data_IF_181499503794
#
_entry.id   IF_181499503794
#
_cell.length_a   1.000
_cell.length_b   1.000
_cell.length_c   1.000
_cell.angle_alpha   90.00
_cell.angle_beta   90.00
_cell.angle_gamma   90.00
#
_symmetry.space_group_name_H-M   'P 1'
#
loop_
_entity.id
_entity.type
_entity.pdbx_description
1 polymer ?
#
# COMPACT_ATOMS: atom_id res chain seq x y z
N UNK A 1 10.34 -24.84 9.79
CA UNK A 1 8.56 -25.47 9.49
C UNK A 1 7.93 -24.92 8.16
N UNK A 2 7.07 -25.79 7.51
CA UNK A 2 6.18 -25.94 6.49
C UNK A 2 5.54 -24.27 6.35
N UNK A 3 5.85 -23.44 5.60
CA UNK A 3 4.70 -22.16 4.55
C UNK A 3 4.26 -22.94 4.10
N UNK A 4 2.86 -23.69 3.95
CA UNK A 4 1.70 -23.40 3.37
C UNK A 4 1.44 -22.16 2.88
N UNK A 5 1.89 -21.79 1.64
CA UNK A 5 0.87 -20.88 1.21
C UNK A 5 -0.68 -21.06 0.77
N UNK A 6 -1.22 -20.78 1.33
CA UNK A 6 -3.00 -20.86 0.69
C UNK A 6 -2.72 -19.61 -0.83
N UNK A 7 -1.98 -20.27 -1.78
CA UNK A 7 -1.88 -19.90 -3.03
C UNK A 7 -3.82 -20.38 -3.05
N UNK A 8 -4.36 -19.58 -3.01
CA UNK A 8 -5.83 -19.73 -3.77
C UNK A 8 -5.43 -20.60 -4.76
N UNK A 9 -6.09 -21.72 -4.71
CA UNK A 9 -5.96 -22.61 -5.93
C UNK A 9 -6.92 -22.17 -6.71
N UNK A 10 -6.38 -21.67 -7.98
CA UNK A 10 -8.07 -21.30 -9.02
C UNK A 10 -8.58 -22.36 -9.16
N UNK A 11 -10.14 -22.46 -7.97
CA UNK A 11 -10.82 -23.24 -8.35
C UNK A 11 -11.35 -23.61 -9.56
N UNK A 12 -11.07 -25.33 -10.19
CA UNK A 12 -11.38 -25.24 -11.41
C UNK A 12 -12.37 -24.67 -12.06
N UNK A 13 -12.16 -23.52 -12.97
CA UNK A 13 -13.59 -22.93 -13.38
C UNK A 13 -14.86 -24.15 -13.59
N UNK A 14 -16.00 -23.48 -13.05
CA UNK A 14 -17.04 -24.41 -13.08
C UNK A 14 -17.45 -24.80 -14.95
N UNK A 15 -16.57 -25.77 -15.42
CA UNK A 15 -16.88 -26.82 -16.53
C UNK A 15 -18.37 -27.10 -16.29
N UNK A 16 -19.06 -27.00 -16.97
CA UNK A 16 -20.49 -27.32 -17.63
C UNK A 16 -20.49 -28.84 -17.59
N UNK A 17 -20.84 -29.16 -16.58
CA UNK A 17 -20.79 -30.58 -16.23
C UNK A 17 -21.32 -31.57 -17.83
N UNK A 18 -20.58 -31.94 -18.51
CA UNK A 18 -20.58 -32.67 -19.45
C UNK A 18 -20.24 -34.22 -18.72
N UNK A 19 -20.99 -35.11 -19.10
CA UNK A 19 -20.75 -36.25 -18.60
C UNK A 19 -19.22 -36.64 -17.65
N UNK A 20 -19.36 -36.80 -16.70
CA UNK A 20 -18.02 -37.77 -16.44
C UNK A 20 -17.67 -38.95 -16.93
N UNK A 21 -17.97 -39.13 -17.86
CA UNK A 21 -17.40 -40.52 -18.72
C UNK A 21 -15.93 -40.07 -19.13
N UNK A 22 -15.03 -40.29 -17.85
CA UNK A 22 -13.24 -40.16 -18.18
C UNK A 22 -13.14 -41.16 -18.99
N UNK A 23 -12.99 -41.04 -20.14
CA UNK A 23 -11.96 -41.18 -21.23
C UNK A 23 -10.69 -41.91 -20.62
N UNK A 24 -10.50 -42.76 -19.74
CA UNK A 24 -9.20 -43.36 -18.94
C UNK A 24 -8.30 -43.80 -20.22
N UNK A 25 -7.63 -42.94 -20.69
CA UNK A 25 -6.53 -43.38 -21.89
C UNK A 25 -5.48 -44.28 -20.94
N UNK A 26 -5.79 -45.20 -20.72
CA UNK A 26 -4.19 -46.22 -19.90
C UNK A 26 -4.14 -46.25 -20.98
N UNK A 27 -2.27 -45.91 -20.60
CA UNK A 27 -1.28 -45.83 -21.33
C UNK A 27 -1.10 -46.99 -21.61
N UNK A 28 -0.59 -47.64 -23.21
CA UNK A 28 -0.59 -49.35 -23.20
C UNK A 28 0.57 -49.78 -22.55
N UNK A 29 1.37 -49.47 -21.93
CA UNK A 29 2.11 -50.15 -21.09
C UNK A 29 1.94 -50.82 -19.97
N UNK A 30 0.87 -50.40 -19.58
CA UNK A 30 0.17 -51.35 -18.45
C UNK A 30 -1.02 -52.04 -18.40
N UNK A 31 -1.37 -52.43 -19.84
CA UNK A 31 -2.27 -53.25 -20.11
C UNK A 31 -1.92 -54.77 -20.79
N UNK A 32 -0.72 -54.66 -21.72
CA UNK A 32 -0.56 -55.95 -22.16
C UNK A 32 0.43 -57.13 -21.58
N UNK A 33 0.67 -57.89 -21.77
CA UNK A 33 1.54 -59.22 -20.64
C UNK A 33 2.38 -59.41 -21.70
N UNK A 34 2.60 -59.58 -23.14
CA UNK A 34 3.58 -59.75 -23.61
C UNK A 34 3.97 -58.68 -24.42
N UNK A 35 6.05 -59.14 -24.80
CA UNK A 35 6.53 -57.52 -25.17
C UNK A 35 6.00 -57.24 -26.42
N UNK A 36 5.82 -58.01 -27.49
CA UNK A 36 5.41 -58.37 -29.07
C UNK A 36 4.49 -57.15 -29.09
N UNK A 37 3.38 -57.35 -28.08
CA UNK A 37 2.34 -56.47 -28.03
C UNK A 37 2.26 -54.69 -27.66
N UNK A 38 3.27 -54.45 -27.39
CA UNK A 38 3.87 -53.15 -26.55
C UNK A 38 4.21 -52.22 -27.86
N UNK A 39 3.45 -51.48 -28.37
CA UNK A 39 3.50 -50.79 -28.92
C UNK A 39 4.72 -49.66 -28.91
N UNK A 40 5.53 -49.49 -29.65
CA UNK A 40 7.08 -48.48 -29.53
C UNK A 40 6.60 -47.14 -28.96
N UNK A 41 7.84 -46.54 -28.41
CA UNK A 41 7.41 -45.02 -27.75
C UNK A 41 6.62 -44.16 -28.65
N UNK A 42 7.38 -44.12 -29.88
CA UNK A 42 6.64 -43.13 -31.05
C UNK A 42 5.34 -43.69 -31.48
N UNK A 43 4.85 -45.02 -31.67
CA UNK A 43 3.81 -44.98 -32.12
C UNK A 43 2.34 -45.14 -31.14
N UNK A 44 3.51 -45.07 -29.68
CA UNK A 44 2.63 -44.79 -28.64
C UNK A 44 1.90 -43.26 -28.03
N UNK A 45 2.98 -42.71 -28.77
CA UNK A 45 2.96 -40.98 -28.59
C UNK A 45 1.58 -40.51 -30.19
N UNK A 46 1.70 -41.23 -31.18
CA UNK A 46 0.94 -41.27 -31.99
C UNK A 46 -0.17 -41.22 -32.14
N UNK A 47 -0.57 -42.74 -31.20
CA UNK A 47 -2.04 -42.95 -31.07
C UNK A 47 -2.42 -42.24 -29.59
N UNK A 48 -1.79 -40.95 -28.72
CA UNK A 48 -2.42 -39.69 -28.58
C UNK A 48 -3.05 -39.32 -29.21
N UNK A 49 -4.56 -39.13 -29.37
CA UNK A 49 -5.12 -38.23 -29.85
C UNK A 49 -4.28 -36.34 -29.54
N UNK A 50 -3.92 -35.50 -30.47
CA UNK A 50 -3.22 -34.25 -30.29
C UNK A 50 -4.40 -33.66 -30.06
N UNK A 51 -4.32 -32.51 -28.96
CA UNK A 51 -5.18 -32.20 -28.25
C UNK A 51 -5.91 -31.31 -28.96
N UNK A 52 -7.53 -31.21 -29.36
CA UNK A 52 -8.19 -30.15 -30.26
C UNK A 52 -7.64 -28.52 -30.21
N UNK A 53 -6.46 -28.15 -31.72
CA UNK A 53 -6.34 -27.07 -31.46
C UNK A 53 -7.75 -25.78 -31.60
N UNK A 54 -7.81 -25.29 -30.58
CA UNK A 54 -9.33 -24.06 -31.10
C UNK A 54 -8.89 -23.23 -31.34
N UNK A 55 -7.79 -22.65 -31.75
CA UNK A 55 -6.67 -21.40 -31.93
C UNK A 55 -7.85 -20.71 -33.42
N UNK A 56 -8.20 -22.13 -34.40
CA UNK A 56 -9.00 -21.76 -35.57
C UNK A 56 -10.70 -21.12 -35.56
N UNK A 57 -11.03 -21.74 -34.11
CA UNK A 57 -12.30 -20.68 -34.00
C UNK A 57 -12.84 -19.46 -33.81
N UNK A 58 -13.39 -18.71 -34.38
CA UNK A 58 -13.88 -17.16 -34.02
C UNK A 58 -14.30 -17.21 -32.55
N UNK A 59 -13.18 -16.31 -32.07
CA UNK A 59 -13.43 -15.95 -30.26
C UNK A 59 -14.26 -15.24 -30.20
N UNK A 60 -15.88 -15.64 -29.38
CA UNK A 60 -17.12 -15.48 -29.73
C UNK A 60 -17.25 -14.23 -28.67
N UNK A 61 -15.89 -13.85 -27.75
CA UNK A 61 -15.51 -13.14 -26.67
C UNK A 61 -14.46 -12.53 -26.72
N UNK A 62 -14.75 -11.01 -26.92
CA UNK A 62 -13.57 -10.03 -26.76
C UNK A 62 -12.27 -10.21 -25.23
N UNK A 63 -11.09 -9.85 -25.50
CA UNK A 63 -10.23 -10.21 -24.27
C UNK A 63 -11.31 -9.45 -22.88
N UNK A 64 -11.42 -10.89 -22.25
CA UNK A 64 -11.69 -10.95 -21.04
C UNK A 64 -10.14 -10.87 -19.43
N UNK A 65 -10.00 -9.88 -19.36
CA UNK A 65 -8.75 -9.71 -18.38
C UNK A 65 -9.52 -10.07 -17.03
N UNK A 66 -8.60 -10.90 -16.67
CA UNK A 66 -8.70 -12.01 -15.28
C UNK A 66 -8.84 -10.84 -13.86
N UNK A 67 -9.49 -10.74 -12.95
CA UNK A 67 -9.82 -9.63 -12.27
C UNK A 67 -8.28 -9.33 -11.57
N UNK A 68 -7.54 -10.13 -10.93
CA UNK A 68 -6.48 -9.92 -10.25
C UNK A 68 -5.47 -9.30 -10.94
N UNK A 69 -5.44 -8.98 -12.47
CA UNK A 69 -4.71 -8.06 -13.33
C UNK A 69 -4.94 -6.95 -13.77
N UNK A 70 -5.83 -6.14 -12.72
CA UNK A 70 -6.67 -4.89 -12.92
C UNK A 70 -6.69 -4.20 -11.69
N UNK A 71 -6.55 -2.62 -11.85
CA UNK A 71 -6.26 -1.93 -10.69
C UNK A 71 -7.51 -0.81 -10.77
N UNK A 72 -8.27 -0.73 -9.14
CA UNK A 72 -9.00 0.11 -9.06
C UNK A 72 -8.91 0.33 -7.40
N UNK A 73 -9.79 2.18 -7.63
CA UNK A 73 -9.53 2.49 -5.93
C UNK A 73 -10.69 2.97 -5.40
N UNK A 74 -11.53 3.26 -6.37
CA UNK A 74 -13.14 3.77 -5.91
C UNK A 74 -14.12 2.78 -6.05
N UNK A 75 -13.73 1.38 -6.61
CA UNK A 75 -15.03 0.44 -6.83
C UNK A 75 -15.32 -0.06 -5.70
N UNK A 76 -16.37 -0.32 -5.05
CA UNK A 76 -17.11 -1.32 -3.92
C UNK A 76 -17.74 -2.24 -4.62
N UNK A 77 -18.11 -3.49 -3.96
CA UNK A 77 -18.93 -4.84 -4.71
C UNK A 77 -20.43 -4.34 -4.45
N UNK A 78 -21.12 -4.16 -5.50
CA UNK A 78 -22.06 -3.50 -5.59
C UNK A 78 -23.18 -4.93 -6.18
N UNK A 79 -23.74 -5.61 -5.41
CA UNK A 79 -24.43 -6.92 -6.23
C UNK A 79 -25.51 -6.69 -7.70
N UNK A 80 -25.41 -5.12 -7.66
CA UNK A 80 -26.19 -4.67 -9.04
C UNK A 80 -25.48 -4.47 -10.25
N UNK A 81 -24.38 -4.81 -9.95
CA UNK A 81 -23.64 -4.26 -11.22
C UNK A 81 -23.07 -5.85 -11.58
N UNK A 82 -23.47 -6.69 -10.95
CA UNK A 82 -23.23 -8.32 -11.39
C UNK A 82 -24.91 -8.58 -12.51
N UNK A 83 -25.92 -7.78 -12.07
CA UNK A 83 -27.32 -7.95 -12.96
C UNK A 83 -26.54 -6.74 -14.22
N UNK A 84 -26.13 -6.04 -14.09
CA UNK A 84 -25.94 -4.72 -15.39
C UNK A 84 -24.70 -5.44 -15.97
N UNK A 85 -23.64 -6.07 -15.96
CA UNK A 85 -22.36 -7.25 -16.00
C UNK A 85 -23.05 -8.61 -17.11
N UNK A 86 -24.06 -8.99 -16.19
CA UNK A 86 -25.07 -10.00 -17.19
C UNK A 86 -26.17 -9.77 -18.10
N UNK A 87 -26.69 -8.26 -18.23
CA UNK A 87 -27.74 -8.46 -19.44
C UNK A 87 -26.67 -7.15 -20.59
N UNK A 88 -25.52 -6.78 -20.41
CA UNK A 88 -25.28 -5.52 -21.42
C UNK A 88 -24.22 -6.49 -22.13
N UNK A 89 -24.24 -6.46 -23.52
CA UNK A 89 -23.44 -6.95 -24.49
C UNK A 89 -22.28 -5.88 -24.74
N UNK A 90 -22.11 -5.12 -24.29
CA UNK A 90 -20.89 -4.51 -24.29
C UNK A 90 -20.64 -3.50 -23.34
N UNK A 91 -20.63 -4.01 -22.07
CA UNK A 91 -20.84 -3.32 -20.74
C UNK A 91 -19.39 -3.45 -19.94
N UNK A 92 -18.90 -2.86 -19.38
CA UNK A 92 -17.95 -2.59 -17.81
C UNK A 92 -18.69 -3.39 -17.29
N UNK A 93 -18.04 -3.45 -15.42
CA UNK A 93 -18.72 -3.76 -14.33
C UNK A 93 -19.42 -2.80 -13.68
N UNK A 94 -19.81 -1.67 -14.84
CA UNK A 94 -20.91 -0.21 -14.20
C UNK A 94 -21.83 -0.17 -15.29
N UNK A 95 -21.94 -0.78 -16.46
CA UNK A 95 -22.69 -0.51 -17.43
C UNK A 95 -22.60 0.47 -18.83
N UNK A 96 -21.51 1.35 -18.85
CA UNK A 96 -21.33 2.50 -19.46
C UNK A 96 -20.03 2.58 -20.53
N UNK A 97 -19.60 3.10 -21.19
CA UNK A 97 -18.99 2.47 -22.43
C UNK A 97 -17.44 3.69 -22.10
N UNK A 98 -17.79 4.56 -21.08
CA UNK A 98 -17.04 5.58 -20.59
C UNK A 98 -15.61 5.16 -19.60
N UNK A 99 -16.56 4.06 -18.42
CA UNK A 99 -15.77 3.57 -17.53
C UNK A 99 -14.30 2.45 -18.22
N UNK A 100 -13.29 2.81 -17.91
CA UNK A 100 -12.39 1.84 -18.18
C UNK A 100 -11.33 1.41 -16.95
N UNK A 101 -10.92 0.14 -17.38
CA UNK A 101 -10.21 -0.24 -16.29
C UNK A 101 -8.56 -0.15 -16.70
N UNK A 102 -7.81 -0.26 -15.63
CA UNK A 102 -6.37 -0.35 -15.59
C UNK A 102 -5.77 -1.27 -15.37
N UNK A 103 -4.62 -2.08 -16.57
CA UNK A 103 -4.10 -2.87 -16.24
C UNK A 103 -2.86 -2.93 -14.84
N UNK A 104 -3.03 -3.49 -14.16
CA UNK A 104 -1.64 -3.23 -12.50
C UNK A 104 -0.53 -3.48 -13.36
N UNK A 105 0.00 -4.14 -14.42
CA UNK A 105 1.63 -4.32 -14.98
C UNK A 105 1.75 -2.91 -15.88
N UNK A 106 2.35 -1.89 -16.29
CA UNK A 106 2.71 -1.21 -16.73
C UNK A 106 3.19 -1.73 -18.16
N UNK A 107 3.69 -2.80 -18.67
CA UNK A 107 4.00 -3.13 -19.88
C UNK A 107 3.30 -4.07 -20.61
N UNK A 108 1.78 -3.72 -20.52
CA UNK A 108 0.87 -3.87 -21.14
C UNK A 108 -0.34 -2.59 -21.48
N UNK A 109 -0.64 -2.80 -22.82
CA UNK A 109 -1.29 -1.60 -23.11
C UNK A 109 -2.22 -1.61 -22.12
N UNK A 110 -2.78 -0.24 -22.68
CA UNK A 110 -4.20 0.24 -21.50
C UNK A 110 -5.25 -0.11 -22.42
N UNK A 111 -6.00 -1.07 -23.35
CA UNK A 111 -6.74 -1.42 -23.78
C UNK A 111 -8.21 -1.24 -22.97
N UNK A 112 -9.45 -1.13 -23.39
CA UNK A 112 -10.74 -1.18 -23.19
C UNK A 112 -10.86 -2.58 -22.86
N UNK A 113 -11.04 -2.96 -21.29
CA UNK A 113 -11.65 -4.33 -21.32
C UNK A 113 -13.26 -4.40 -21.05
N UNK A 114 -13.67 -5.33 -21.68
CA UNK A 114 -14.96 -6.01 -21.61
C UNK A 114 -15.56 -6.87 -21.33
N UNK A 115 -15.97 -6.88 -20.37
CA UNK A 115 -16.93 -8.30 -19.50
C UNK A 115 -18.29 -8.40 -20.22
N UNK A 116 -18.22 -9.79 -20.54
CA UNK A 116 -19.83 -10.66 -21.17
C UNK A 116 -20.86 -11.75 -20.26
N UNK A 117 -19.89 -11.85 -19.72
CA UNK A 117 -20.96 -12.59 -18.45
C UNK A 117 -21.23 -12.65 -16.67
N UNK A 118 -22.29 -12.74 -16.26
CA UNK A 118 -22.71 -12.63 -14.63
C UNK A 118 -21.35 -13.63 -14.04
N UNK A 119 -21.05 -14.63 -14.49
CA UNK A 119 -19.92 -15.72 -13.88
C UNK A 119 -18.92 -14.62 -13.80
N UNK A 120 -18.57 -13.90 -14.47
CA UNK A 120 -17.62 -12.98 -14.81
C UNK A 120 -17.48 -11.96 -13.62
N UNK A 121 -18.60 -11.10 -13.14
CA UNK A 121 -19.21 -10.26 -12.43
C UNK A 121 -18.82 -10.81 -10.94
N UNK A 122 -19.35 -12.19 -11.02
CA UNK A 122 -19.45 -12.64 -9.26
C UNK A 122 -18.13 -12.52 -8.79
N UNK A 123 -16.93 -13.02 -9.69
CA UNK A 123 -15.71 -13.48 -9.55
C UNK A 123 -15.19 -11.73 -9.28
N UNK A 124 -15.13 -10.97 -9.93
CA UNK A 124 -14.99 -9.37 -9.59
C UNK A 124 -15.41 -9.28 -8.22
N UNK A 125 -16.63 -9.35 -8.50
CA UNK A 125 -17.41 -8.93 -6.98
C UNK A 125 -16.48 -9.53 -5.60
N UNK A 126 -16.49 -10.41 -5.63
CA UNK A 126 -15.45 -11.27 -4.83
C UNK A 126 -14.86 -10.97 -4.55
N UNK A 127 -13.27 -11.18 -5.52
CA UNK A 127 -12.20 -10.27 -5.66
C UNK A 127 -12.48 -8.38 -4.76
N UNK A 128 -12.94 -7.97 -5.35
CA UNK A 128 -13.07 -6.61 -4.92
C UNK A 128 -13.58 -6.28 -3.52
N UNK A 129 -14.89 -7.36 -3.24
CA UNK A 129 -14.62 -7.41 -1.90
C UNK A 129 -13.62 -7.75 -0.79
N UNK A 130 -12.78 -8.64 -1.52
CA UNK A 130 -11.66 -9.08 -0.37
C UNK A 130 -10.71 -7.88 -0.43
N UNK A 131 -10.28 -7.10 -1.13
CA UNK A 131 -9.74 -6.27 -1.87
C UNK A 131 -10.16 -4.74 -0.36
N UNK A 132 -11.64 -4.63 -0.18
CA UNK A 132 -11.47 -4.04 1.17
C UNK A 132 -12.08 -4.60 2.16
N UNK A 133 -10.98 -4.59 2.79
CA UNK A 133 -11.29 -5.88 4.24
C UNK A 133 -11.05 -4.52 5.35
N UNK A 134 -11.75 -4.24 6.66
CA UNK A 134 -11.51 -3.36 7.82
C UNK A 134 -10.12 -3.48 8.56
N UNK A 135 -9.90 -2.25 8.61
CA UNK A 135 -8.32 -1.83 9.14
C UNK A 135 -8.71 -1.65 10.59
N UNK A 136 -7.76 -2.08 11.52
CA UNK A 136 -7.71 -0.88 12.88
C UNK A 136 -7.48 0.09 13.00
N UNK A 137 -7.53 0.98 13.96
CA UNK A 137 -6.99 2.12 14.06
C UNK A 137 -5.15 2.17 14.76
N UNK A 138 -4.64 3.30 14.31
CA UNK A 138 -3.33 2.89 15.27
C UNK A 138 -3.91 3.21 16.74
N UNK A 139 -3.45 2.16 17.89
CA UNK A 139 -3.73 2.42 19.13
C UNK A 139 -2.81 3.97 19.94
N UNK A 140 -3.19 4.17 20.67
CA UNK A 140 -2.34 5.35 21.19
C UNK A 140 -0.92 4.80 22.11
N UNK A 141 -0.76 3.74 22.19
CA UNK A 141 0.02 3.58 23.04
C UNK A 141 1.94 2.80 22.53
N UNK A 142 2.27 4.10 22.43
CA UNK A 142 3.44 3.51 21.58
C UNK A 142 3.92 2.77 22.73
N UNK A 143 4.29 1.79 21.93
CA UNK A 143 5.09 0.63 22.76
C UNK A 143 6.44 1.01 23.78
N UNK A 144 6.12 0.82 24.84
CA UNK A 144 7.57 1.55 25.90
C UNK A 144 8.91 0.80 25.90
N UNK A 145 9.53 1.39 24.70
CA UNK A 145 11.35 0.95 24.20
C UNK A 145 12.02 1.18 25.62
N UNK A 146 10.97 0.69 26.76
CA UNK A 146 11.79 0.49 28.29
C UNK A 146 12.10 -0.84 28.43
N UNK A 147 14.14 -1.15 27.37
CA UNK A 147 14.45 -2.39 28.16
C UNK A 147 15.48 -1.73 28.45
N UNK A 148 15.69 -0.73 29.10
CA UNK A 148 16.71 -0.44 30.58
C UNK A 148 16.78 -1.26 31.37
N UNK A 149 17.35 -2.49 31.06
CA UNK A 149 18.16 -2.80 32.47
C UNK A 149 19.43 -2.15 32.70
N UNK A 150 19.00 -1.67 34.02
CA UNK A 150 19.72 -0.29 34.57
C UNK A 150 21.44 -1.00 35.00
N UNK A 151 21.41 -2.14 35.04
CA UNK A 151 22.16 -2.66 35.49
C UNK A 151 23.44 -3.07 34.53
N UNK A 152 22.89 -3.24 33.05
CA UNK A 152 23.32 -3.72 31.71
C UNK A 152 24.10 -2.08 31.34
N UNK A 153 23.01 -0.89 31.69
CA UNK A 153 23.42 -0.05 31.26
C UNK A 153 24.36 0.97 32.23
N UNK A 154 24.80 0.53 33.62
CA UNK A 154 25.60 0.74 34.60
C UNK A 154 26.81 0.79 34.30
N UNK A 155 26.94 -0.60 33.72
CA UNK A 155 28.21 -1.56 33.22
C UNK A 155 28.55 -0.48 31.87
N UNK A 156 28.06 -0.17 31.25
CA UNK A 156 27.96 1.24 29.65
C UNK A 156 28.38 1.94 29.63
N UNK A 157 27.87 2.82 30.96
CA UNK A 157 28.25 4.23 31.13
C UNK A 157 29.08 4.17 31.87
N UNK A 158 29.81 3.02 33.40
CA UNK A 158 30.90 3.66 33.61
C UNK A 158 32.33 3.05 32.64
N UNK A 159 32.04 2.12 31.76
CA UNK A 159 33.47 1.92 30.56
C UNK A 159 33.16 3.17 29.93
N UNK A 160 31.92 3.51 29.20
CA UNK A 160 32.01 4.80 28.42
C UNK A 160 32.44 5.87 28.95
N UNK A 161 32.73 5.96 30.46
CA UNK A 161 33.28 7.46 30.98
C UNK A 161 34.55 6.96 31.43
N UNK A 162 34.86 5.67 31.68
CA UNK A 162 36.69 5.28 31.42
C UNK A 162 37.06 5.80 30.41
N UNK A 163 36.86 5.41 29.31
CA UNK A 163 37.21 6.17 27.94
C UNK A 163 36.63 7.01 27.75
N UNK A 164 35.82 7.98 28.15
CA UNK A 164 35.67 9.47 28.14
C UNK A 164 36.57 10.45 29.37
N UNK A 165 37.37 9.94 29.87
CA UNK A 165 37.96 10.28 30.64
C UNK A 165 39.81 10.46 30.09
N UNK A 166 39.46 9.09 29.25
CA UNK A 166 41.29 9.07 28.87
C UNK A 166 41.18 9.87 27.84
N UNK A 167 40.16 10.75 26.71
CA UNK A 167 40.23 11.07 25.38
C UNK A 167 39.91 12.68 25.51
N UNK A 168 40.22 13.33 26.39
CA UNK A 168 39.39 15.00 26.53
C UNK A 168 38.57 15.19 26.09
N UNK A 169 37.21 14.44 26.49
CA UNK A 169 36.21 14.30 26.01
C UNK A 169 35.13 15.43 25.25
N UNK A 170 35.57 16.28 24.03
CA UNK A 170 34.42 16.25 23.05
C UNK A 170 34.57 14.98 21.96
N UNK A 171 33.48 14.38 22.01
CA UNK A 171 33.24 13.44 21.25
C UNK A 171 34.02 12.01 20.78
N UNK A 172 33.21 10.93 20.86
CA UNK A 172 33.40 9.57 20.14
C UNK A 172 32.63 10.15 18.96
N UNK A 173 33.54 10.64 18.33
CA UNK A 173 33.46 11.25 16.96
C UNK A 173 34.00 10.43 15.52
N UNK A 174 35.14 8.74 16.19
CA UNK A 174 35.73 8.41 15.36
C UNK A 174 34.94 6.90 15.17
N UNK A 175 34.86 6.05 14.10
CA UNK A 175 34.47 4.68 14.15
C UNK A 175 35.53 3.79 15.07
N UNK A 176 36.31 4.09 15.37
CA UNK A 176 37.98 3.35 15.72
C UNK A 176 37.54 3.64 17.63
N UNK A 177 36.97 4.67 17.78
CA UNK A 177 36.74 4.92 19.11
C UNK A 177 35.70 3.93 19.92
N UNK A 178 34.36 3.45 18.96
CA UNK A 178 33.56 2.75 19.11
C UNK A 178 34.11 1.04 19.21
N UNK A 179 35.29 0.83 18.48
CA UNK A 179 35.95 -0.98 18.43
C UNK A 179 37.18 -0.48 19.29
N UNK A 180 37.70 0.12 20.01
CA UNK A 180 38.19 0.18 21.38
C UNK A 180 36.99 -0.10 22.76
N UNK A 181 36.18 0.50 22.96
CA UNK A 181 34.91 -0.13 23.45
C UNK A 181 34.71 -1.48 23.56
N UNK A 182 34.24 -1.75 22.17
CA UNK A 182 34.18 -3.53 22.65
C UNK A 182 35.48 -4.53 22.54
N UNK A 183 36.57 -4.00 22.62
CA UNK A 183 37.65 -4.45 22.85
C UNK A 183 38.04 -4.59 24.71
N UNK A 184 37.51 -3.41 25.05
CA UNK A 184 37.76 -3.55 26.44
C UNK A 184 36.48 -4.52 27.41
N UNK A 185 35.57 -4.15 26.71
CA UNK A 185 34.76 -5.26 27.30
C UNK A 185 35.14 -6.95 27.11
N UNK A 186 35.98 -7.09 26.17
CA UNK A 186 36.75 -8.19 25.84
C UNK A 186 37.32 -8.52 26.64
N UNK A 187 38.03 -7.56 27.63
CA UNK A 187 39.23 -8.02 28.12
C UNK A 187 38.50 -7.83 30.06
N UNK A 188 37.77 -7.03 30.06
CA UNK A 188 36.92 -7.54 31.51
C UNK A 188 36.39 -8.77 32.23
N UNK A 189 36.87 -9.64 31.67
CA UNK A 189 36.28 -11.42 31.92
C UNK A 189 34.72 -11.09 32.31
N UNK A 190 34.29 -10.41 32.10
CA UNK A 190 32.61 -10.35 32.30
C UNK A 190 32.40 -11.86 32.06
N UNK A 191 31.09 -12.22 32.54
CA UNK A 191 30.45 -13.36 32.33
C UNK A 191 29.87 -13.45 30.74
N UNK A 192 30.09 -14.65 29.46
CA UNK A 192 29.68 -14.55 28.58
C UNK A 192 28.38 -13.79 27.97
N UNK A 193 27.33 -14.54 28.47
CA UNK A 193 25.99 -13.77 28.61
C UNK A 193 25.85 -12.54 28.66
N UNK A 194 26.68 -11.64 30.39
CA UNK A 194 26.47 -10.34 30.37
C UNK A 194 27.11 -9.72 29.06
N UNK A 195 28.73 -10.29 28.87
CA UNK A 195 28.97 -9.33 27.94
C UNK A 195 28.31 -9.36 26.53
N UNK A 196 27.95 -10.55 25.93
CA UNK A 196 26.52 -10.34 24.74
C UNK A 196 25.53 -9.54 24.84
N UNK A 197 25.04 -9.30 26.33
CA UNK A 197 24.31 -8.44 26.90
C UNK A 197 24.42 -6.55 26.31
N UNK A 198 25.41 -6.39 26.95
CA UNK A 198 26.43 -5.51 26.84
C UNK A 198 26.36 -4.82 25.37
N UNK A 199 27.11 -5.58 24.41
CA UNK A 199 26.95 -6.14 23.14
C UNK A 199 25.85 -5.16 22.45
N UNK A 200 24.61 -6.38 23.01
CA UNK A 200 23.52 -5.35 22.37
C UNK A 200 22.60 -4.63 22.82
N UNK A 201 22.61 -4.03 23.72
CA UNK A 201 22.14 -2.67 24.48
C UNK A 201 22.99 -1.97 24.37
N UNK A 202 24.08 -2.00 23.95
CA UNK A 202 25.40 -0.63 23.95
C UNK A 202 24.62 0.75 22.21
N UNK A 203 24.25 -0.01 21.38
CA UNK A 203 24.22 0.86 20.32
C UNK A 203 22.42 1.81 20.57
N UNK A 204 22.00 0.89 21.63
CA UNK A 204 20.60 1.27 22.21
C UNK A 204 20.77 2.60 23.36
N UNK A 205 21.91 2.36 24.11
CA UNK A 205 22.75 3.38 24.99
C UNK A 205 23.18 4.52 24.25
N UNK A 206 23.90 4.43 23.23
CA UNK A 206 24.51 5.64 22.69
C UNK A 206 23.44 6.26 22.28
N UNK A 207 22.13 5.92 21.72
CA UNK A 207 20.92 6.39 20.81
C UNK A 207 20.30 7.01 21.96
N UNK A 208 20.51 6.42 23.30
CA UNK A 208 19.73 7.05 24.29
C UNK A 208 20.43 8.24 24.91
N UNK A 209 21.75 8.78 24.34
CA UNK A 209 22.36 10.23 25.11
C UNK A 209 22.19 11.48 24.99
N UNK A 210 21.33 12.45 25.47
CA UNK A 210 20.83 12.93 25.31
C UNK A 210 21.47 14.15 23.88
N UNK A 211 22.84 14.56 24.20
CA UNK A 211 23.75 14.94 23.00
C UNK A 211 23.78 14.17 21.90
N UNK A 212 23.70 13.08 21.85
CA UNK A 212 23.33 12.71 20.11
C UNK A 212 21.20 12.74 19.44
N UNK A 213 20.54 12.99 21.03
CA UNK A 213 19.35 13.17 20.01
C UNK A 213 19.10 14.47 20.05
N UNK A 214 19.74 15.53 20.68
CA UNK A 214 20.07 16.84 20.71
C UNK A 214 20.78 17.33 18.80
N UNK A 215 21.72 16.80 18.79
CA UNK A 215 22.70 16.92 17.95
C UNK A 215 22.71 16.57 16.76
N UNK A 216 22.80 17.06 15.43
CA UNK A 216 22.05 16.06 14.08
C UNK A 216 23.65 15.53 14.01
N UNK A 217 24.58 16.23 14.05
CA UNK A 217 26.23 16.08 13.91
C UNK A 217 26.62 14.73 14.32
N UNK A 218 26.22 14.73 15.78
CA UNK A 218 26.57 13.39 16.41
C UNK A 218 25.49 11.74 16.18
N UNK A 219 24.26 12.36 15.89
CA UNK A 219 23.68 11.33 15.33
C UNK A 219 24.26 10.95 14.20
N UNK A 220 24.42 11.71 13.16
CA UNK A 220 25.13 11.11 11.91
C UNK A 220 26.13 10.31 11.73
N UNK A 221 27.00 10.63 13.03
CA UNK A 221 27.87 9.85 13.31
C UNK A 221 27.88 8.53 14.19
N UNK A 222 27.20 8.51 14.80
CA UNK A 222 26.30 7.15 15.84
C UNK A 222 25.73 6.08 14.70
N UNK A 223 25.08 6.89 13.23
CA UNK A 223 24.01 6.07 12.49
C UNK A 223 25.54 5.92 11.82
N UNK A 224 26.56 6.18 11.14
CA UNK A 224 27.36 6.01 10.38
C UNK A 224 28.54 4.76 11.09
N UNK A 225 28.69 4.70 12.28
CA UNK A 225 28.97 3.78 12.79
C UNK A 225 28.60 2.49 13.37
N UNK A 226 27.21 2.51 13.32
CA UNK A 226 26.14 1.55 13.44
C UNK A 226 26.13 0.89 12.39
N UNK A 227 26.03 1.47 10.92
CA UNK A 227 26.20 1.23 9.56
C UNK A 227 26.94 -0.05 9.29
N UNK A 228 28.29 0.66 10.17
CA UNK A 228 29.73 -0.29 9.74
C UNK A 228 29.71 -1.42 10.74
N UNK A 229 28.73 -1.56 12.01
CA UNK A 229 28.77 -2.55 12.38
C UNK A 229 27.39 -3.37 12.10
N UNK A 230 26.83 -3.39 11.38
CA UNK A 230 25.99 -4.28 11.15
C UNK A 230 25.97 -5.45 11.01
N UNK A 231 27.17 -6.06 10.57
CA UNK A 231 27.36 -7.34 10.52
C UNK A 231 27.46 -7.96 12.16
N UNK A 232 28.38 -7.60 12.88
CA UNK A 232 28.46 -7.70 14.39
C UNK A 232 27.34 -7.50 15.13
N UNK A 233 26.69 -6.88 14.60
CA UNK A 233 25.40 -6.64 15.41
C UNK A 233 24.14 -7.69 15.83
N UNK A 234 23.87 -8.69 16.46
CA UNK A 234 23.01 -9.58 16.46
C UNK A 234 21.84 -8.67 15.76
N UNK A 235 20.92 -9.63 14.99
CA UNK A 235 19.73 -9.06 14.77
C UNK A 235 18.36 -8.75 15.57
N UNK A 236 18.48 -9.47 16.89
CA UNK A 236 17.49 -9.24 17.97
C UNK A 236 17.58 -7.84 18.20
N UNK A 237 18.76 -6.88 17.74
CA UNK A 237 19.19 -5.74 18.20
C UNK A 237 19.01 -4.33 17.22
N UNK A 238 19.22 -4.81 15.98
CA UNK A 238 18.91 -4.25 14.89
C UNK A 238 16.98 -3.29 15.22
N UNK A 239 16.12 -4.44 15.43
CA UNK A 239 14.91 -3.84 14.95
C UNK A 239 14.79 -2.94 16.02
N UNK A 240 14.92 -2.81 17.30
CA UNK A 240 14.55 -1.73 18.49
C UNK A 240 15.62 -0.55 18.30
N UNK A 241 16.94 -0.97 16.96
CA UNK A 241 17.53 0.25 17.25
C UNK A 241 17.11 1.39 15.76
N UNK A 242 16.43 0.67 14.91
CA UNK A 242 15.48 1.28 14.02
C UNK A 242 14.29 2.15 14.72
N UNK A 243 13.70 1.44 15.58
CA UNK A 243 12.44 1.90 16.51
C UNK A 243 13.28 3.44 17.11
N UNK A 244 14.41 3.16 17.57
CA UNK A 244 14.49 3.97 18.63
C UNK A 244 15.15 5.20 17.81
N UNK A 245 15.85 5.06 16.33
CA UNK A 245 16.24 6.02 15.36
C UNK A 245 15.04 7.04 14.96
N UNK A 246 14.04 5.82 14.78
CA UNK A 246 12.50 6.62 14.19
C UNK A 246 11.75 7.86 15.36
N UNK A 247 11.82 7.22 16.11
CA UNK A 247 11.26 8.08 17.14
C UNK A 247 12.45 9.41 17.83
N UNK A 248 13.88 9.16 17.80
CA UNK A 248 14.41 10.42 17.90
C UNK A 248 14.36 11.24 16.49
N UNK A 249 14.25 11.30 15.42
CA UNK A 249 14.17 12.02 14.40
C UNK A 249 12.15 12.53 14.34
N UNK A 250 11.80 11.82 14.21
CA UNK A 250 10.49 12.02 14.75
C UNK A 250 10.25 13.07 15.64
N UNK A 251 10.46 13.19 16.93
CA UNK A 251 10.58 13.83 17.59
C UNK A 251 11.48 15.18 17.69
N UNK A 252 11.90 15.46 16.57
CA UNK A 252 13.29 16.31 16.72
C UNK A 252 12.47 17.43 15.81
N UNK A 253 13.46 18.49 15.92
CA UNK A 253 13.15 19.69 15.19
C UNK A 253 13.22 20.07 13.58
N UNK A 254 12.05 20.27 13.01
CA UNK A 254 11.92 20.36 11.78
C UNK A 254 12.85 20.87 10.69
N UNK A 255 13.59 21.59 11.09
CA UNK A 255 15.21 22.36 10.15
C UNK A 255 16.15 20.79 10.57
N UNK A 256 16.07 19.94 11.01
CA UNK A 256 17.49 18.63 11.53
C UNK A 256 16.45 17.77 10.71
N UNK A 257 15.46 17.63 10.50
CA UNK A 257 14.87 16.46 10.38
C UNK A 257 15.52 15.76 8.81
N UNK A 258 15.53 16.50 7.65
CA UNK A 258 16.01 16.24 6.23
C UNK A 258 17.29 15.38 6.38
N UNK A 259 18.32 15.72 6.83
CA UNK A 259 19.47 15.29 6.99
C UNK A 259 19.70 13.65 8.17
N UNK A 260 18.99 13.84 9.42
CA UNK A 260 18.86 12.98 9.93
C UNK A 260 18.33 12.05 8.84
N UNK A 261 17.27 12.19 8.64
CA UNK A 261 16.38 11.17 7.88
C UNK A 261 17.04 10.50 6.86
N UNK A 262 17.91 11.19 5.96
CA UNK A 262 18.63 10.56 4.47
C UNK A 262 19.53 9.29 5.27
N UNK A 263 20.63 9.77 6.70
CA UNK A 263 21.36 9.22 7.00
C UNK A 263 20.88 8.06 7.77
N UNK A 264 19.54 8.15 8.59
CA UNK A 264 18.40 6.73 9.08
C UNK A 264 17.95 6.00 7.42
N UNK A 265 17.90 6.52 6.36
CA UNK A 265 17.66 5.51 5.00
C UNK A 265 18.98 4.67 4.43
N UNK A 266 19.72 5.58 5.25
CA UNK A 266 21.55 4.49 4.51
C UNK A 266 21.55 3.47 5.36
N UNK A 267 21.44 3.69 6.56
CA UNK A 267 21.37 2.83 8.17
C UNK A 267 20.60 1.78 7.52
N UNK A 268 19.40 1.96 6.73
CA UNK A 268 17.63 1.25 7.26
C UNK A 268 18.19 0.48 6.15
N UNK A 269 18.39 0.95 4.63
CA UNK A 269 19.14 0.01 3.43
C UNK A 269 20.15 -0.58 3.84
N UNK A 270 20.99 -0.54 4.17
CA UNK A 270 22.54 -1.59 4.72
C UNK A 270 21.45 -2.63 6.06
N UNK A 271 20.48 -2.40 6.61
CA UNK A 271 19.91 -3.26 7.62
C UNK A 271 19.14 -4.34 6.90
N UNK A 272 18.66 -3.67 6.23
CA UNK A 272 17.37 -4.53 5.20
C UNK A 272 18.63 -5.49 4.08
N UNK A 273 19.75 -5.25 3.42
CA UNK A 273 20.92 -6.15 2.66
C UNK A 273 21.24 -7.07 3.56
N UNK A 274 21.25 -7.48 5.06
CA UNK A 274 21.53 -8.20 6.32
C UNK A 274 20.71 -8.77 6.38
N UNK A 275 19.40 -7.65 6.62
CA UNK A 275 18.09 -9.19 6.50
C UNK A 275 17.05 -8.46 6.21
N UNK A 276 16.30 -8.93 5.17
CA UNK A 276 15.55 -8.45 4.70
C UNK A 276 14.03 -8.20 5.19
N UNK A 277 14.04 -8.96 6.30
CA UNK A 277 12.82 -8.80 7.36
C UNK A 277 12.85 -7.50 7.95
N UNK A 278 13.63 -7.00 8.45
CA UNK A 278 13.92 -6.00 9.22
C UNK A 278 12.46 -4.69 9.33
N UNK A 279 12.22 -4.25 8.14
CA UNK A 279 11.09 -3.22 7.78
C UNK A 279 9.84 -4.17 8.25
N UNK A 280 10.11 -5.37 7.53
CA UNK A 280 8.27 -5.96 7.92
C UNK A 280 8.14 -6.49 9.13
N UNK A 281 9.19 -6.56 10.22
CA UNK A 281 8.91 -7.00 11.50
C UNK A 281 9.02 -5.90 12.69
N UNK A 282 8.75 -4.37 11.90
CA UNK A 282 8.91 -3.14 12.84
C UNK A 282 7.04 -3.42 13.41
N UNK A 283 7.22 -2.37 14.65
CA UNK A 283 6.20 -2.42 14.95
C UNK A 283 5.09 -1.21 14.22
N UNK A 284 3.73 -1.22 14.30
CA UNK A 284 2.77 -0.70 13.40
C UNK A 284 3.05 0.52 13.55
N UNK A 285 3.34 1.21 15.12
CA UNK A 285 3.65 2.56 15.16
C UNK A 285 5.06 3.60 14.96
N UNK A 286 5.69 2.88 14.34
CA UNK A 286 7.12 2.79 13.73
C UNK A 286 7.36 2.92 12.70
N UNK A 287 6.26 1.73 11.59
CA UNK A 287 6.05 1.89 10.55
C UNK A 287 5.26 3.25 10.17
N UNK A 288 4.42 3.91 10.48
CA UNK A 288 3.79 5.10 10.85
C UNK A 288 4.67 5.88 10.56
N UNK A 289 5.66 6.40 11.61
CA UNK A 289 6.63 7.33 12.08
C UNK A 289 7.71 7.40 10.70
N UNK A 290 7.82 6.18 10.28
CA UNK A 290 9.09 5.97 9.44
C UNK A 290 8.28 6.44 7.88
N UNK A 291 6.82 6.23 7.38
CA UNK A 291 6.09 6.59 6.68
C UNK A 291 6.49 8.40 6.66
N UNK A 292 5.58 8.75 7.63
CA UNK A 292 5.67 10.52 7.75
C UNK A 292 7.01 10.74 7.66
N UNK A 293 8.31 10.14 8.08
CA UNK A 293 9.91 10.78 8.19
C UNK A 293 10.13 10.67 6.62
N UNK A 294 9.91 9.31 5.77
CA UNK A 294 10.23 9.34 4.72
C UNK A 294 9.40 10.59 3.39
N UNK A 295 8.34 11.28 4.19
CA UNK A 295 7.75 12.46 3.08
C UNK A 295 8.87 13.65 3.33
N UNK A 296 9.57 13.65 4.44
CA UNK A 296 10.25 14.89 3.86
C UNK A 296 11.89 14.69 3.29
N UNK A 297 12.01 13.34 3.04
CA UNK A 297 13.29 13.41 1.60
C UNK A 297 13.05 13.57 -0.15
N UNK A 298 11.44 13.62 -0.28
CA UNK A 298 11.19 13.46 -1.17
C UNK A 298 10.97 11.85 -1.87
N UNK A 299 10.76 10.94 -1.06
CA UNK A 299 10.74 9.83 -1.49
C UNK A 299 9.54 8.78 -0.73
N UNK A 300 8.55 9.53 -1.99
CA UNK A 300 7.41 8.88 -2.00
C UNK A 300 7.21 7.25 -2.12
N UNK A 301 8.20 6.84 -2.84
CA UNK A 301 8.09 5.13 -2.95
C UNK A 301 8.69 4.24 -1.69
N UNK A 302 9.25 5.14 -0.53
CA UNK A 302 9.63 4.59 0.63
C UNK A 302 8.84 4.52 1.25
N UNK A 303 7.77 5.48 1.15
CA UNK A 303 6.84 6.01 2.56
C UNK A 303 5.36 4.97 1.62
N UNK A 304 5.09 5.12 0.83
CA UNK A 304 4.34 3.98 0.32
C UNK A 304 4.44 2.55 0.65
N UNK A 305 6.29 2.35 0.21
CA UNK A 305 6.16 0.51 1.40
C UNK A 305 5.84 0.50 2.17
N UNK A 306 6.18 1.51 3.35
CA UNK A 306 6.07 1.64 4.66
C UNK A 306 4.37 1.49 5.24
N UNK A 307 3.78 2.13 4.29
CA UNK A 307 2.07 2.28 4.22
C UNK A 307 1.94 0.99 3.94
N UNK A 308 2.12 0.24 2.90
CA UNK A 308 1.99 -0.56 2.35
C UNK A 308 2.00 -2.41 3.33
N UNK A 309 2.83 -2.33 4.28
CA UNK A 309 3.58 -3.84 4.85
C UNK A 309 2.50 -2.95 6.56
N UNK A 310 2.17 -1.64 6.85
CA UNK A 310 1.05 -1.33 7.89
C UNK A 310 0.17 -1.74 7.11
N UNK A 311 -0.77 -1.63 6.39
CA UNK A 311 -2.09 -2.10 5.81
C UNK A 311 -2.58 -3.45 5.52
N UNK A 312 -1.40 -3.94 4.66
CA UNK A 312 -1.73 -5.37 4.04
C UNK A 312 -1.17 -6.24 4.72
N UNK A 313 0.06 -6.01 6.17
CA UNK A 313 0.51 -7.06 6.61
C UNK A 313 -0.06 -6.74 8.23
N UNK A 314 -0.38 -5.82 8.63
CA UNK A 314 -0.73 -5.62 10.40
C UNK A 314 -2.05 -5.26 9.98
N UNK A 315 -2.69 -4.96 8.98
CA UNK A 315 -4.09 -4.80 9.01
C UNK A 315 -4.60 -3.65 9.89
N UNK A 316 -3.73 -1.92 9.65
CA UNK A 316 -3.82 -1.23 10.41
C UNK A 316 -4.07 0.36 9.78
N UNK A 317 -4.57 1.20 9.66
CA UNK A 317 -4.57 2.24 9.32
C UNK A 317 -3.10 3.11 9.20
N UNK A 318 -2.86 3.54 8.42
CA UNK A 318 -2.30 4.87 9.03
C UNK A 318 -3.00 6.24 9.77
N UNK A 319 -2.08 6.73 10.35
CA UNK A 319 -2.69 7.87 11.05
C UNK A 319 -2.79 8.75 9.91
N UNK A 320 -3.77 9.71 10.00
CA UNK A 320 -4.36 10.59 9.12
C UNK A 320 -3.54 11.93 8.84
N UNK A 321 -2.21 12.54 9.74
CA UNK A 321 -1.57 13.19 9.50
C UNK A 321 -0.43 12.15 8.21
N UNK A 322 0.04 11.11 8.81
CA UNK A 322 1.27 10.26 8.11
C UNK A 322 0.27 10.59 6.69
N UNK A 323 -0.83 10.16 6.18
CA UNK A 323 -1.73 9.70 5.25
C UNK A 323 -1.33 10.79 4.25
N UNK A 324 -1.99 11.62 4.96
CA UNK A 324 -2.16 13.24 4.28
C UNK A 324 -0.35 13.57 3.67
N UNK A 325 0.17 13.47 4.59
CA UNK A 325 1.31 14.23 3.97
C UNK A 325 2.28 13.79 2.83
N UNK A 326 1.81 12.40 3.32
CA UNK A 326 2.08 11.12 1.83
C UNK A 326 1.39 11.86 0.49
N UNK A 327 0.53 11.75 0.53
CA UNK A 327 -0.56 12.12 -0.47
C UNK A 327 -0.49 13.42 -1.23
N UNK A 328 -0.22 14.42 -0.47
CA UNK A 328 0.51 16.06 -0.68
C UNK A 328 1.83 15.25 -1.19
N UNK A 329 3.30 15.01 -0.68
CA UNK A 329 4.25 14.81 -1.16
C UNK A 329 4.32 13.60 -2.89
N UNK A 330 3.52 12.96 -2.66
CA UNK A 330 3.37 11.88 -3.37
C UNK A 330 2.46 12.57 -5.07
N UNK A 331 1.32 13.53 -4.61
CA UNK A 331 0.82 14.83 -5.37
C UNK A 331 2.16 15.49 -6.24
N UNK A 332 3.01 16.27 -5.48
CA UNK A 332 4.05 17.04 -5.91
C UNK A 332 4.95 16.10 -6.98
N UNK A 333 5.45 15.00 -6.78
CA UNK A 333 6.08 14.29 -7.04
C UNK A 333 5.26 13.61 -8.67
N UNK A 334 3.72 13.94 -8.59
CA UNK A 334 3.10 13.16 -9.93
C UNK A 334 3.72 14.48 -10.65
N UNK A 335 3.62 16.06 -10.44
CA UNK A 335 4.05 17.48 -11.24
C UNK A 335 5.76 17.28 -11.82
N UNK A 336 6.19 16.61 -11.07
CA UNK A 336 7.94 16.65 -11.35
C UNK A 336 8.11 15.44 -12.21
N UNK A 337 7.13 14.33 -12.40
CA UNK A 337 7.14 13.31 -13.40
C UNK A 337 6.68 13.48 -14.86
N UNK A 338 6.38 14.78 -14.83
CA UNK A 338 6.19 14.78 -16.64
C UNK A 338 4.87 14.36 -17.12
N UNK A 339 3.82 14.14 -16.26
CA UNK A 339 2.93 13.44 -17.04
C UNK A 339 1.61 14.25 -17.68
N UNK A 340 2.16 14.39 -19.00
CA UNK A 340 1.56 15.52 -19.68
C UNK A 340 -0.20 15.55 -19.85
N UNK A 341 -0.73 14.14 -19.68
CA UNK A 341 -2.21 13.78 -19.68
C UNK A 341 -3.10 13.45 -18.44
N UNK A 342 -4.18 14.03 -18.33
CA UNK A 342 -5.11 13.39 -17.39
C UNK A 342 -5.40 11.63 -17.36
N UNK A 343 -4.79 11.09 -17.99
CA UNK A 343 -5.47 10.05 -18.38
C UNK A 343 -4.13 9.04 -17.88
N UNK A 344 -3.40 9.75 -18.50
CA UNK A 344 -1.26 9.22 -18.29
C UNK A 344 -1.03 9.18 -16.18
N UNK A 345 -1.87 10.64 -15.78
CA UNK A 345 -1.80 11.03 -14.12
C UNK A 345 -2.95 9.76 -13.64
N UNK A 346 -4.02 9.58 -14.13
CA UNK A 346 -5.11 8.76 -13.46
C UNK A 346 -4.45 6.92 -13.68
N UNK A 347 -3.97 6.63 -15.03
CA UNK A 347 -3.34 5.22 -15.42
C UNK A 347 -2.11 4.93 -14.12
N UNK A 348 -1.84 6.23 -13.70
CA UNK A 348 -0.37 5.79 -12.93
C UNK A 348 -0.94 5.68 -11.51
N UNK A 349 -1.71 6.73 -10.98
CA UNK A 349 -2.10 6.61 -9.64
C UNK A 349 -3.21 5.70 -9.27
N UNK A 350 -4.03 4.88 -10.30
CA UNK A 350 -4.48 3.95 -10.17
C UNK A 350 -3.80 2.48 -9.88
N UNK A 351 -2.20 2.50 -10.27
CA UNK A 351 -1.13 1.50 -10.51
C UNK A 351 -0.40 1.42 -9.05
N UNK A 352 -0.03 2.50 -8.70
CA UNK A 352 0.31 2.46 -7.37
C UNK A 352 0.18 2.50 -6.08
N UNK A 353 -1.56 3.36 -6.02
CA UNK A 353 -2.43 3.06 -4.69
C UNK A 353 -3.11 2.04 -4.87
N UNK A 354 -3.46 1.31 -5.57
CA UNK A 354 -3.99 0.04 -5.72
C UNK A 354 -4.15 -0.45 -4.31
N UNK A 355 -2.86 -1.09 -3.82
CA UNK A 355 -2.96 -2.19 -2.97
C UNK A 355 -3.39 -1.23 -1.19
N UNK A 356 -3.44 0.11 -1.70
CA UNK A 356 -4.22 0.97 -0.15
C UNK A 356 -5.14 1.13 -0.58
N UNK A 357 -6.15 0.38 -1.28
CA UNK A 357 -7.78 0.98 -1.16
C UNK A 357 -8.47 0.01 0.11
N UNK A 358 -7.89 -0.20 0.83
CA UNK A 358 -8.78 -0.42 2.13
C UNK A 358 -8.61 0.55 2.78
N UNK A 359 -8.13 1.88 2.77
CA UNK A 359 -7.21 3.04 3.17
C UNK A 359 -8.16 3.72 2.61
N UNK A 360 -8.74 3.86 1.83
CA UNK A 360 -9.71 4.68 1.13
C UNK A 360 -11.09 4.34 1.37
N UNK A 361 -11.78 3.23 1.87
CA UNK A 361 -12.57 2.27 2.20
C UNK A 361 -12.61 2.63 4.11
N UNK A 362 -12.10 3.40 4.59
CA UNK A 362 -11.64 3.44 6.01
C UNK A 362 -12.63 4.68 6.32
N UNK A 363 -13.36 4.16 7.72
CA UNK A 363 -14.31 5.32 8.26
C UNK A 363 -13.67 6.73 8.34
N UNK A 364 -12.15 7.05 8.42
CA UNK A 364 -12.01 8.32 8.82
C UNK A 364 -11.31 8.99 8.01
N UNK A 365 -11.64 9.21 6.25
CA UNK A 365 -11.15 10.03 5.66
C UNK A 365 -11.01 11.31 5.69
N UNK A 366 -10.23 12.02 5.98
CA UNK A 366 -10.10 13.27 5.40
C UNK A 366 -10.18 14.11 4.36
N UNK A 367 -10.70 15.33 3.55
CA UNK A 367 -11.46 15.90 2.67
C UNK A 367 -9.76 16.07 1.90
N UNK A 368 -8.70 16.11 2.46
CA UNK A 368 -7.20 16.21 1.56
C UNK A 368 -7.66 14.54 0.37
N UNK A 369 -7.81 14.12 1.43
CA UNK A 369 -7.63 12.80 0.66
C UNK A 369 -8.55 12.44 -0.64
N UNK A 370 -10.01 12.72 -0.41
CA UNK A 370 -11.45 12.56 -0.98
C UNK A 370 -10.88 13.71 -2.34
N UNK A 371 -10.18 14.95 -1.93
CA UNK A 371 -9.99 15.90 -2.72
C UNK A 371 -8.98 15.38 -3.62
N UNK A 372 -7.92 14.55 -3.61
CA UNK A 372 -6.74 14.61 -4.00
C UNK A 372 -7.26 13.11 -5.17
N UNK A 373 -8.00 12.21 -4.62
CA UNK A 373 -8.45 11.02 -5.72
C UNK A 373 -9.57 11.57 -6.58
N UNK A 374 -10.30 12.71 -6.10
CA UNK A 374 -11.50 13.64 -6.70
C UNK A 374 -10.69 14.18 -8.24
N UNK A 375 -9.46 14.79 -7.65
CA UNK A 375 -9.02 15.64 -9.03
C UNK A 375 -7.61 14.54 -9.71
N UNK A 376 -7.30 13.70 -9.10
CA UNK A 376 -6.73 13.02 -9.69
C UNK A 376 -7.11 11.16 -10.27
N UNK A 377 -8.08 11.28 -10.12
CA UNK A 377 -8.86 9.81 -10.47
C UNK A 377 -9.74 10.05 -11.51
N UNK A 378 -10.52 10.92 -10.66
CA UNK A 378 -12.11 11.05 -11.76
C UNK A 378 -12.40 11.80 -12.52
N UNK A 379 -12.67 11.17 -13.87
CA UNK A 379 -12.04 11.31 -15.03
C UNK A 379 -14.13 11.50 -15.33
N UNK A 380 -14.84 10.67 -15.46
CA UNK A 380 -16.36 10.34 -15.52
C UNK A 380 -17.22 9.91 -14.89
N UNK A 381 -18.29 9.93 -14.97
CA UNK A 381 -19.15 10.24 -13.95
C UNK A 381 -19.50 8.89 -13.21
N UNK A 382 -19.33 7.74 -13.74
CA UNK A 382 -19.55 6.74 -12.74
C UNK A 382 -18.15 6.81 -11.51
N UNK A 383 -16.94 7.14 -12.19
CA UNK A 383 -16.23 7.70 -10.81
C UNK A 383 -16.44 8.86 -9.58
N UNK A 384 -17.29 9.02 -10.61
CA UNK A 384 -17.68 10.72 -9.80
C UNK A 384 -18.88 10.25 -8.85
N UNK A 385 -19.64 9.29 -9.20
CA UNK A 385 -20.86 7.91 -8.36
C UNK A 385 -20.19 7.56 -7.27
N UNK A 386 -18.75 7.06 -7.82
CA UNK A 386 -18.27 6.19 -6.79
C UNK A 386 -17.37 6.89 -6.02
N UNK A 387 -17.00 8.10 -5.64
CA UNK A 387 -16.62 8.99 -5.41
C UNK A 387 -17.18 9.56 -4.45
N UNK A 388 -18.80 9.84 -4.35
CA UNK A 388 -19.68 10.46 -3.75
C UNK A 388 -20.33 9.62 -2.79
N UNK A 389 -20.12 8.29 -3.60
CA UNK A 389 -20.40 7.31 -2.84
C UNK A 389 -19.88 6.90 -1.18
N UNK A 390 -18.41 7.21 -1.63
CA UNK A 390 -17.57 6.88 -0.89
C UNK A 390 -17.69 7.98 0.41
N UNK A 391 -17.66 9.57 0.21
CA UNK A 391 -18.18 10.67 0.55
C UNK A 391 -18.98 10.06 1.50
N UNK A 392 -19.92 9.83 0.80
CA UNK A 392 -21.34 9.27 1.70
C UNK A 392 -21.20 8.30 2.89
N UNK A 393 -20.23 7.57 2.92
CA UNK A 393 -20.49 6.52 3.48
C UNK A 393 -19.37 6.89 4.95
N UNK A 394 -18.70 8.15 4.55
CA UNK A 394 -17.67 8.40 5.36
C UNK A 394 -18.22 8.24 6.92
N UNK A 395 -19.64 8.57 6.96
CA UNK A 395 -20.78 8.32 8.36
C UNK A 395 -21.18 9.67 8.61
N UNK A 396 -22.06 9.56 9.04
CA UNK A 396 -23.44 10.31 9.71
C UNK A 396 -22.87 11.36 10.92
N UNK A 397 -21.65 12.21 10.85
CA UNK A 397 -21.37 12.72 11.92
C UNK A 397 -20.78 14.14 11.66
N UNK A 398 -20.41 14.43 11.13
CA UNK A 398 -19.94 15.48 9.96
C UNK A 398 -20.11 16.18 9.05
N UNK A 399 -20.94 17.32 9.05
CA UNK A 399 -21.47 18.03 7.72
C UNK A 399 -19.76 18.56 6.89
N UNK A 400 -20.28 18.45 5.54
CA UNK A 400 -19.21 18.98 4.75
C UNK A 400 -19.16 20.35 4.88
N UNK A 401 -17.93 21.22 4.20
CA UNK A 401 -17.98 22.88 4.72
C UNK A 401 -18.63 23.05 3.35
N UNK A 402 -19.08 24.36 3.09
CA UNK A 402 -19.49 24.86 2.29
C UNK A 402 -18.89 24.81 0.62
N UNK A 403 -17.05 25.08 1.14
CA UNK A 403 -16.27 25.16 0.37
C UNK A 403 -16.02 23.66 -0.88
N UNK A 404 -16.08 22.60 0.27
CA UNK A 404 -16.25 21.18 -0.57
C UNK A 404 -17.37 21.15 -1.27
N UNK A 405 -18.53 21.09 -1.15
CA UNK A 405 -19.60 21.16 -1.79
C UNK A 405 -19.89 21.67 -2.76
N UNK A 406 -19.01 23.01 -2.85
CA UNK A 406 -18.73 23.67 -4.22
C UNK A 406 -17.63 22.88 -5.06
N UNK A 407 -16.30 22.17 -4.43
CA UNK A 407 -15.79 21.48 -4.95
C UNK A 407 -15.77 20.28 -5.88
N UNK A 408 -17.10 19.50 -5.01
CA UNK A 408 -17.88 18.24 -5.59
C UNK A 408 -18.66 18.67 -6.98
N UNK A 409 -19.36 20.10 -6.23
CA UNK A 409 -20.13 20.49 -7.97
C UNK A 409 -19.52 20.81 -9.15
N UNK A 410 -17.91 21.76 -8.87
CA UNK A 410 -17.18 22.17 -10.10
C UNK A 410 -16.55 20.79 -10.61
N UNK A 411 -16.77 19.53 -9.97
CA UNK A 411 -16.03 18.68 -10.55
C UNK A 411 -17.43 17.87 -10.87
N UNK A 412 -18.66 17.95 -11.12
CA UNK A 412 -19.57 17.53 -11.84
C UNK A 412 -19.69 18.34 -12.89
N UNK A 413 -19.70 19.89 -12.58
CA UNK A 413 -19.75 20.52 -13.95
C UNK A 413 -18.46 20.36 -15.11
N UNK A 414 -16.99 19.90 -14.22
CA UNK A 414 -16.47 19.91 -15.46
C UNK A 414 -16.18 18.50 -16.11
N UNK A 415 -17.03 17.51 -15.77
CA UNK A 415 -17.51 16.32 -15.94
C UNK A 415 -18.30 16.33 -17.51
N UNK A 416 -19.73 17.13 -16.56
CA UNK A 416 -21.12 17.52 -17.84
C UNK A 416 -20.31 18.18 -18.73
N UNK A 417 -19.38 19.31 -19.08
CA UNK A 417 -18.66 19.46 -19.78
C UNK A 417 -18.15 18.71 -20.95
N UNK A 418 -17.72 18.00 -20.26
CA UNK A 418 -17.45 16.71 -21.67
C UNK A 418 -18.06 16.21 -22.21
N UNK A 419 -19.12 15.92 -21.18
CA UNK A 419 -20.47 14.79 -21.93
C UNK A 419 -21.62 15.80 -23.02
N UNK A 420 -21.70 14.95 -23.98
CA UNK A 420 -22.72 15.65 -24.84
C UNK A 420 -24.19 15.69 -23.96
N UNK A 421 -24.14 16.40 -23.28
CA UNK A 421 -25.75 15.95 -22.34
C UNK A 421 -26.66 17.20 -22.78
N UNK A 422 -28.02 17.30 -22.82
CA UNK A 422 -28.68 17.92 -22.43
C UNK A 422 -28.89 18.91 -21.45
N UNK A 423 -29.28 20.47 -21.35
CA UNK A 423 -29.20 21.13 -20.55
C UNK A 423 -30.39 20.77 -19.41
N UNK A 424 -31.27 19.76 -19.76
CA UNK A 424 -32.51 19.21 -18.93
C UNK A 424 -31.34 17.84 -17.98
N UNK A 425 -30.90 17.51 -18.73
CA UNK A 425 -30.36 16.43 -18.07
C UNK A 425 -29.46 16.64 -17.21
N UNK A 426 -28.72 17.90 -17.48
CA UNK A 426 -27.05 18.23 -16.73
C UNK A 426 -28.37 18.99 -15.42
N UNK A 427 -28.84 19.58 -15.15
CA UNK A 427 -29.97 20.16 -14.54
C UNK A 427 -29.94 19.07 -13.46
N UNK A 428 -31.11 17.62 -13.94
CA UNK A 428 -31.79 16.98 -13.22
C UNK A 428 -30.04 16.04 -12.57
N UNK A 429 -29.08 15.75 -13.32
CA UNK A 429 -28.12 15.49 -12.56
C UNK A 429 -27.47 16.41 -11.29
N UNK A 430 -27.34 17.36 -11.23
CA UNK A 430 -27.56 18.51 -10.64
C UNK A 430 -28.14 18.40 -8.96
N UNK A 431 -29.68 18.21 -9.63
CA UNK A 431 -30.80 18.07 -8.22
C UNK A 431 -30.61 16.85 -7.57
N UNK A 432 -30.31 16.02 -8.17
CA UNK A 432 -30.33 14.53 -7.87
C UNK A 432 -28.56 14.17 -6.49
N UNK A 433 -27.70 15.13 -7.11
CA UNK A 433 -26.50 15.36 -6.59
C UNK A 433 -27.03 15.86 -5.04
N UNK A 434 -27.45 17.05 -5.06
CA UNK A 434 -27.82 17.84 -4.27
C UNK A 434 -29.07 17.38 -3.61
N UNK A 435 -30.17 16.57 -3.61
CA UNK A 435 -31.19 15.77 -2.72
C UNK A 435 -30.24 15.06 -2.26
N UNK A 436 -29.36 13.89 -2.70
CA UNK A 436 -28.54 12.70 -2.05
C UNK A 436 -27.50 13.14 -1.13
N UNK A 437 -26.84 14.69 -1.11
CA UNK A 437 -25.79 14.97 -0.16
C UNK A 437 -26.91 15.64 1.38
N UNK A 438 -27.98 16.35 0.86
CA UNK A 438 -28.97 16.06 1.96
C UNK A 438 -29.65 15.62 2.62
N UNK A 439 -30.11 14.40 1.96
CA UNK A 439 -30.58 13.19 2.35
C UNK A 439 -29.33 12.40 3.03
N UNK A 440 -28.32 12.22 3.36
CA UNK A 440 -27.21 11.94 3.91
C UNK A 440 -26.72 12.47 4.91
N UNK A 441 -27.25 13.95 5.01
CA UNK A 441 -27.05 14.85 5.86
C UNK A 441 -25.64 15.59 6.26
N UNK A 442 -24.84 15.80 5.17
CA UNK A 442 -23.98 16.18 4.25
C UNK A 442 -24.01 17.85 4.11
N UNK A 443 -25.05 18.00 4.09
CA UNK A 443 -25.58 19.60 3.63
C UNK A 443 -26.97 19.87 4.07
N UNK A 444 -27.18 21.56 4.99
CA UNK A 444 -28.01 21.63 5.32
C UNK A 444 -29.28 22.05 4.38
N UNK A 445 -30.59 22.48 4.52
CA UNK A 445 -31.47 22.89 4.07
C UNK A 445 -31.54 24.93 3.56
N UNK A 446 -30.22 25.30 4.13
CA UNK A 446 -29.85 27.15 3.20
C UNK A 446 -28.74 26.70 2.40
N UNK A 447 -27.64 25.80 3.16
CA UNK A 447 -26.74 25.40 2.10
C UNK A 447 -27.53 25.37 0.76
N UNK A 448 -28.81 24.06 0.86
CA UNK A 448 -29.27 23.50 -0.52
C UNK A 448 -30.17 24.82 -1.34
N UNK A 449 -30.27 25.62 -0.60
CA UNK A 449 -31.18 26.75 -1.44
C UNK A 449 -29.95 27.67 -1.91
N UNK A 450 -28.79 28.13 -1.35
CA UNK A 450 -28.00 28.72 -1.68
C UNK A 450 -27.05 28.55 -3.01
N UNK A 451 -27.00 27.08 -2.98
CA UNK A 451 -26.91 26.43 -4.38
C UNK A 451 -27.59 26.31 -5.32
N UNK A 452 -28.91 26.01 -4.97
CA UNK A 452 -29.76 26.56 -6.18
C UNK A 452 -30.09 27.79 -6.64
N UNK A 453 -30.33 29.25 -5.93
CA UNK A 453 -30.05 30.51 -6.15
C UNK A 453 -28.91 30.82 -7.00
N UNK A 454 -27.53 30.21 -6.84
CA UNK A 454 -26.29 30.56 -7.15
C UNK A 454 -26.12 29.93 -8.62
N UNK A 455 -27.00 28.86 -8.96
CA UNK A 455 -26.38 27.97 -9.88
C UNK A 455 -28.03 27.36 -11.09
N UNK A 456 -29.22 28.25 -10.37
CA UNK A 456 -29.87 28.20 -11.48
C UNK A 456 -29.82 28.89 -13.15
N UNK A 457 -29.37 29.79 -12.98
CA UNK A 457 -28.79 30.61 -14.48
C UNK A 457 -27.29 29.93 -15.04
N UNK A 458 -26.92 28.76 -14.23
CA UNK A 458 -25.82 28.20 -15.19
C UNK A 458 -26.38 26.85 -15.74
N UNK A 459 -27.45 26.30 -16.51
CA UNK A 459 -28.28 25.34 -17.12
C UNK A 459 -29.01 25.72 -18.19
#
# INVERSE_FOLDING_TARGET
>A
MIRKSLKASCSKSCRRGYSSDVLSFIPNEKKFFFDSERLTKEENRAAIPKRPDYNHLSKYHHEIVCPDKIADILTSSDPRNVLVMGLAKDSPFFGRKNHKLVRKNAKKDAEHVKFYFATTGIKWLELFSEEIFALANLEDVDPPLSYSDRFINGIISKKHEELSILAEFDNFLNPQDFELFFSSIEQDALKPGIQEQVVNHFPRYLLGLEAVQQDTGLLLVVLGFLTESLKSLPLQSVIPVVSQVADIIYNSRVYDIKPRVKAFENFLMKAELVNPRVTEQLHPHVLDKLAYLYTFTSESNKALNAIYILVNRHRVSPSDETFSSFLETYNDGLKSRGLVTVEAKKTYVLRELNELKPVFFHKNLDWKILSFLMNSVVTNELEFESIVNLICKRGKWASIAFSEVLEILNKMFEIQGTQSLSPSQKRLQFFQLLRRLKEDKLIDVHQTKQLIEKYNSSF
#
